data_IF_397818679962
#
_entry.id   IF_397818679962
#
_cell.length_a   1.000
_cell.length_b   1.000
_cell.length_c   1.000
_cell.angle_alpha   90.00
_cell.angle_beta   90.00
_cell.angle_gamma   90.00
#
_symmetry.space_group_name_H-M   'P 1'
#
loop_
_entity.id
_entity.type
_entity.pdbx_description
1 polymer ?
#
# COMPACT_ATOMS: atom_id res chain seq x y z
N UNK A 1 -6.11 6.43 1.70
CA UNK A 1 -5.00 6.50 2.22
C UNK A 1 -3.52 7.17 2.37
N UNK A 2 -2.23 7.89 2.93
CA UNK A 2 -1.89 8.51 2.62
C UNK A 2 -0.40 8.12 3.26
N UNK A 3 0.59 7.66 2.58
CA UNK A 3 1.97 6.98 2.93
C UNK A 3 3.42 7.59 2.86
N UNK A 4 4.35 7.48 4.12
CA UNK A 4 5.23 7.83 3.59
C UNK A 4 6.17 7.56 2.45
N UNK A 5 7.46 8.05 2.08
CA UNK A 5 8.27 7.67 1.32
C UNK A 5 8.87 6.40 1.54
N UNK A 6 9.28 5.71 2.90
CA UNK A 6 9.94 4.39 3.35
C UNK A 6 8.70 3.49 2.68
N UNK A 7 7.42 3.62 3.39
CA UNK A 7 6.34 2.94 3.42
C UNK A 7 5.76 2.53 1.62
N UNK A 8 6.14 4.04 0.78
CA UNK A 8 5.81 3.62 -0.25
C UNK A 8 6.75 3.09 -1.00
N UNK A 9 8.27 2.87 -0.73
CA UNK A 9 8.90 1.74 -0.92
C UNK A 9 9.10 0.54 -0.41
N UNK A 10 8.40 0.25 0.64
CA UNK A 10 8.03 -1.54 1.18
C UNK A 10 7.38 -1.67 0.24
N UNK A 11 6.06 -0.96 -0.15
CA UNK A 11 5.02 -1.98 -1.05
C UNK A 11 5.77 -1.66 -2.74
N UNK A 12 6.78 -1.24 -2.79
CA UNK A 12 7.00 -1.33 -4.35
C UNK A 12 8.42 -2.71 -4.13
N UNK A 13 9.09 -2.51 -3.61
CA UNK A 13 10.07 -3.80 -3.64
C UNK A 13 9.31 -5.02 -3.12
N UNK A 14 8.60 -5.20 -1.67
CA UNK A 14 7.86 -6.11 -2.29
C UNK A 14 6.72 -6.55 -3.05
N UNK A 15 6.70 -5.87 -3.96
CA UNK A 15 5.80 -6.11 -5.17
C UNK A 15 7.15 -6.82 -6.48
N UNK A 16 8.04 -5.79 -6.16
CA UNK A 16 9.03 -6.19 -7.31
C UNK A 16 9.55 -7.55 -6.78
N UNK A 17 9.53 -7.75 -5.52
CA UNK A 17 9.98 -9.57 -4.89
C UNK A 17 9.45 -10.95 -5.49
N UNK A 18 7.59 -10.10 -4.80
CA UNK A 18 6.55 -11.05 -5.35
C UNK A 18 6.19 -11.24 -6.87
N UNK A 19 6.77 -10.33 -7.58
CA UNK A 19 6.17 -10.63 -9.14
C UNK A 19 7.77 -11.05 -10.06
N UNK A 20 8.81 -10.40 -9.73
CA UNK A 20 10.12 -10.76 -10.15
C UNK A 20 10.27 -9.34 -10.55
N UNK A 21 11.92 -9.19 -11.08
CA UNK A 21 11.76 -8.21 -11.63
C UNK A 21 11.99 -8.19 -13.27
N UNK A 22 12.11 -9.02 -14.08
CA UNK A 22 11.84 -9.21 -15.19
C UNK A 22 10.55 -9.00 -16.03
N UNK A 23 9.35 -9.46 -14.90
CA UNK A 23 8.07 -9.21 -15.64
C UNK A 23 7.69 -7.54 -15.06
N UNK A 24 8.13 -7.27 -13.63
CA UNK A 24 8.00 -5.66 -13.58
C UNK A 24 8.97 -4.56 -14.62
N UNK A 25 10.24 -5.01 -14.84
CA UNK A 25 10.87 -3.98 -15.65
C UNK A 25 10.13 -4.31 -17.31
N UNK A 26 9.45 -5.18 -17.84
CA UNK A 26 8.30 -4.47 -18.60
C UNK A 26 7.11 -3.86 -18.63
N UNK A 27 6.78 -3.30 -17.37
CA UNK A 27 5.84 -2.10 -17.15
C UNK A 27 6.59 -1.11 -16.41
N UNK A 28 7.50 -1.46 -16.08
CA UNK A 28 7.65 -0.11 -15.12
C UNK A 28 9.09 0.23 -15.55
N UNK A 29 9.05 1.75 -15.60
CA UNK A 29 10.66 2.41 -15.75
C UNK A 29 11.49 2.02 -14.63
N UNK A 30 12.43 1.18 -14.71
CA UNK A 30 13.02 0.72 -13.44
C UNK A 30 14.02 1.73 -13.41
N UNK A 31 14.96 2.46 -14.11
CA UNK A 31 15.96 3.42 -13.66
C UNK A 31 15.47 4.24 -12.94
N UNK A 32 14.26 4.49 -13.28
CA UNK A 32 13.42 5.87 -12.45
C UNK A 32 13.06 5.40 -11.14
N UNK A 33 12.83 3.86 -11.34
CA UNK A 33 12.63 3.59 -9.69
C UNK A 33 14.20 3.46 -8.59
N UNK A 34 14.99 3.20 -9.32
CA UNK A 34 16.63 3.22 -8.60
C UNK A 34 16.65 4.57 -7.91
N UNK A 35 16.70 5.70 -9.13
CA UNK A 35 16.75 7.24 -8.71
C UNK A 35 16.04 7.47 -7.39
N UNK A 36 14.99 7.36 -7.57
CA UNK A 36 13.91 7.36 -6.15
C UNK A 36 14.29 6.73 -5.24
N UNK A 37 14.76 5.57 -5.16
CA UNK A 37 14.91 4.63 -4.05
C UNK A 37 15.65 4.15 -3.75
N UNK A 38 17.05 4.34 -4.63
CA UNK A 38 18.45 3.74 -4.14
C UNK A 38 18.94 4.35 -2.76
N UNK A 39 18.57 5.76 -2.98
CA UNK A 39 19.13 6.59 -1.97
C UNK A 39 18.65 6.36 -0.71
N UNK A 40 17.77 6.16 -0.62
CA UNK A 40 16.73 5.94 0.98
C UNK A 40 16.56 4.23 1.24
N UNK A 41 17.29 3.59 0.20
CA UNK A 41 17.21 1.88 0.86
C UNK A 41 18.67 1.88 1.54
N UNK A 42 19.69 2.45 0.80
CA UNK A 42 21.08 3.00 1.04
C UNK A 42 21.21 3.46 3.16
N UNK A 43 20.40 4.68 2.93
CA UNK A 43 20.62 5.16 4.39
C UNK A 43 19.49 4.57 5.49
N UNK A 44 18.33 3.65 5.09
CA UNK A 44 17.66 3.24 6.16
C UNK A 44 18.05 1.56 6.68
N UNK A 45 17.73 1.62 8.33
CA UNK A 45 18.37 0.51 9.17
C UNK A 45 17.11 -0.81 8.43
N UNK A 46 17.82 -2.17 8.74
CA UNK A 46 16.48 -3.08 8.99
C UNK A 46 15.59 -3.14 9.56
N UNK A 47 15.66 -2.07 10.98
CA UNK A 47 14.61 -1.59 11.88
C UNK A 47 14.00 -0.96 11.10
N UNK A 48 13.78 0.36 10.52
CA UNK A 48 12.94 1.49 9.64
C UNK A 48 12.18 0.29 9.09
N UNK A 49 12.81 -0.41 8.05
CA UNK A 49 12.07 -1.00 6.42
C UNK A 49 11.44 -1.62 7.80
N UNK A 50 11.68 -2.85 8.53
CA UNK A 50 10.56 -3.55 9.18
C UNK A 50 9.11 -2.67 9.81
N UNK A 51 9.42 -1.63 10.52
CA UNK A 51 8.37 -0.50 10.74
C UNK A 51 7.70 -0.06 10.10
N UNK A 52 8.52 0.59 8.72
CA UNK A 52 7.62 0.88 7.64
C UNK A 52 6.77 -0.20 7.31
N UNK A 53 7.20 -0.94 6.99
CA UNK A 53 6.34 -2.51 6.33
C UNK A 53 5.14 -3.13 7.07
N UNK A 54 5.42 -2.86 8.57
CA UNK A 54 4.10 -2.99 9.79
C UNK A 54 3.01 -1.80 9.61
N UNK A 55 3.72 -0.58 9.37
CA UNK A 55 2.89 0.09 9.37
C UNK A 55 1.94 0.73 8.27
N UNK A 56 2.39 0.04 6.83
CA UNK A 56 1.82 -0.22 5.79
C UNK A 56 0.69 -1.29 6.07
N UNK A 57 1.10 -2.44 6.50
CA UNK A 57 0.24 -3.35 6.79
C UNK A 57 -1.05 -2.57 7.41
N UNK A 58 -0.97 -2.22 8.69
CA UNK A 58 -1.98 -1.75 9.69
C UNK A 58 -2.43 -0.92 8.95
N UNK A 59 -2.34 0.37 8.18
CA UNK A 59 -3.25 0.95 7.21
C UNK A 59 -4.16 0.73 6.31
N UNK A 60 -3.32 -0.29 5.39
CA UNK A 60 -4.09 -1.52 4.74
C UNK A 60 -5.30 -2.08 5.22
N UNK A 61 -5.09 -2.61 5.82
CA UNK A 61 -6.04 -3.44 7.00
C UNK A 61 -7.21 -2.60 7.25
N UNK A 62 -7.29 -1.42 8.42
CA UNK A 62 -7.37 -0.49 8.37
C UNK A 62 -8.51 0.13 7.19
N UNK A 63 -8.11 0.61 6.18
CA UNK A 63 -8.67 1.22 5.12
C UNK A 63 -9.93 -0.36 4.13
N UNK A 64 -9.01 -1.86 4.48
CA UNK A 64 -10.15 -2.79 3.75
C UNK A 64 -11.58 -2.55 4.52
N UNK A 65 -11.26 -2.22 6.17
CA UNK A 65 -11.98 -2.53 7.13
C UNK A 65 -13.07 -1.09 6.85
N UNK A 66 -12.59 0.10 6.85
CA UNK A 66 -13.34 1.22 6.64
C UNK A 66 -14.34 0.86 5.26
N UNK A 67 -13.83 0.42 4.17
CA UNK A 67 -14.51 0.11 3.03
C UNK A 67 -15.80 -0.48 3.43
N UNK A 68 -15.59 -1.57 3.98
CA UNK A 68 -16.89 -2.74 4.65
C UNK A 68 -17.65 -2.02 5.39
N UNK A 69 -17.41 -0.95 6.23
CA UNK A 69 -18.37 -0.22 7.15
C UNK A 69 -19.07 0.52 6.53
N UNK A 70 -18.45 1.45 5.39
CA UNK A 70 -19.39 1.76 4.38
C UNK A 70 -20.17 1.27 3.29
N UNK A 71 -20.10 0.22 3.16
CA UNK A 71 -20.69 -0.72 2.93
C UNK A 71 -21.90 -0.86 3.12
N UNK A 72 -22.12 -1.06 4.18
CA UNK A 72 -22.94 -1.69 5.51
C UNK A 72 -24.03 -0.90 5.45
N UNK A 73 -23.12 0.40 5.89
CA UNK A 73 -24.25 1.64 6.29
C UNK A 73 -25.43 2.06 4.93
N UNK A 74 -24.43 1.64 4.13
CA UNK A 74 -25.59 2.44 2.92
C UNK A 74 -26.59 1.15 2.32
N UNK A 75 -26.27 0.16 2.44
CA UNK A 75 -27.48 -0.86 2.33
C UNK A 75 -28.61 -1.28 3.45
N UNK A 76 -28.25 -0.38 5.00
CA UNK A 76 -29.15 0.01 6.17
C UNK A 76 -29.93 1.08 5.89
N UNK A 77 -29.15 2.38 5.20
CA UNK A 77 -29.93 2.86 4.85
C UNK A 77 -31.04 3.25 3.63
N UNK A 78 -30.72 2.55 2.41
CA UNK A 78 -31.23 2.06 1.62
C UNK A 78 -32.83 1.16 1.88
N UNK A 79 -32.37 0.24 2.89
CA UNK A 79 -33.56 -0.19 3.73
C UNK A 79 -35.01 0.40 4.27
N UNK A 80 -34.58 1.57 4.93
CA UNK A 80 -35.10 2.23 5.79
C UNK A 80 -35.80 2.98 4.90
N UNK A 81 -35.99 3.29 3.68
CA UNK A 81 -36.41 4.46 2.93
C UNK A 81 -37.33 3.53 1.70
N UNK A 82 -37.46 2.66 1.30
CA UNK A 82 -38.62 1.71 1.01
C UNK A 82 -39.42 1.26 1.25
N UNK A 83 -39.64 1.43 2.93
CA UNK A 83 -41.04 0.83 3.76
C UNK A 83 -41.66 2.30 4.20
N UNK A 84 -41.87 3.27 3.48
CA UNK A 84 -42.53 4.67 4.22
C UNK A 84 -43.38 4.59 2.68
#
# INVERSE_FOLDING_TARGET
>A
MQLTKLEKISVVTSILVAIGEDVFAKHVDMQRLEEEFGELVSNSTEKDCGKATLSVLNKMIDSLLEGNQLVENNETIQNQTTEA
#
